data_IF_765425759881
#
_entry.id   IF_765425759881
#
_cell.length_a   1.000
_cell.length_b   1.000
_cell.length_c   1.000
_cell.angle_alpha   90.00
_cell.angle_beta   90.00
_cell.angle_gamma   90.00
#
_symmetry.space_group_name_H-M   'P 1'
#
loop_
_entity.id
_entity.type
_entity.pdbx_description
1 polymer ?
#
# COMPACT_ATOMS: atom_id res chain seq x y z
N UNK A 1 -56.85 26.25 24.66
CA UNK A 1 -56.18 26.39 22.97
C UNK A 1 -55.43 27.91 22.79
N UNK A 2 -54.25 27.89 23.30
CA UNK A 2 -53.05 26.87 22.63
C UNK A 2 -51.91 26.90 23.20
N UNK A 3 -51.45 25.72 23.96
CA UNK A 3 -50.00 26.01 24.80
C UNK A 3 -48.88 25.99 23.95
N UNK A 4 -48.01 27.44 24.17
CA UNK A 4 -46.67 27.20 23.33
C UNK A 4 -45.41 27.08 24.59
N UNK A 5 -44.91 25.67 24.09
CA UNK A 5 -44.05 25.54 24.60
C UNK A 5 -42.22 25.79 24.25
N UNK A 6 -41.60 27.16 24.90
CA UNK A 6 -40.57 27.95 24.81
C UNK A 6 -39.35 26.70 25.06
N UNK A 7 -38.76 26.25 24.22
CA UNK A 7 -37.11 25.36 24.52
C UNK A 7 -36.49 26.98 24.36
N UNK A 8 -35.31 26.40 25.77
CA UNK A 8 -34.43 26.97 26.41
C UNK A 8 -33.42 27.29 25.02
N UNK A 9 -32.33 28.27 24.96
CA UNK A 9 -31.89 28.51 24.21
C UNK A 9 -30.26 27.47 24.22
N UNK A 10 -30.44 27.08 25.68
CA UNK A 10 -29.53 26.11 25.73
C UNK A 10 -29.80 24.76 25.31
N UNK A 11 -31.59 23.91 25.35
CA UNK A 11 -31.44 22.76 24.66
C UNK A 11 -31.71 23.05 23.24
N UNK A 12 -31.70 24.08 22.25
CA UNK A 12 -31.59 24.70 21.27
C UNK A 12 -30.27 24.15 20.51
N UNK A 13 -28.90 25.10 21.19
CA UNK A 13 -27.71 24.35 20.80
C UNK A 13 -26.95 23.44 21.32
N UNK A 14 -27.36 22.35 22.63
CA UNK A 14 -27.47 20.76 22.56
C UNK A 14 -27.54 19.97 21.53
N UNK A 15 -28.94 20.67 20.63
CA UNK A 15 -30.00 19.43 19.42
C UNK A 15 -29.04 20.05 18.60
N UNK A 16 -28.45 20.99 18.03
CA UNK A 16 -27.70 21.49 17.11
C UNK A 16 -25.96 21.19 16.97
N UNK A 17 -25.62 21.23 18.65
CA UNK A 17 -24.38 20.49 18.29
C UNK A 17 -24.55 18.88 18.12
N UNK A 18 -25.62 18.10 18.20
CA UNK A 18 -25.59 16.34 18.33
C UNK A 18 -25.93 16.48 16.90
N UNK A 19 -26.40 17.61 15.86
CA UNK A 19 -27.16 17.20 14.18
C UNK A 19 -25.71 17.74 13.52
N UNK A 20 -24.72 18.57 14.36
CA UNK A 20 -23.34 18.77 13.48
C UNK A 20 -22.56 17.35 13.84
N UNK A 21 -22.51 16.98 14.86
CA UNK A 21 -21.88 15.36 15.05
C UNK A 21 -22.55 14.25 14.13
N UNK A 22 -23.87 14.22 13.69
CA UNK A 22 -24.02 13.57 12.76
C UNK A 22 -24.47 13.68 11.17
N UNK A 23 -23.84 15.22 10.70
CA UNK A 23 -23.90 15.62 9.66
C UNK A 23 -21.97 15.42 9.40
N UNK A 24 -21.15 15.07 9.77
CA UNK A 24 -19.67 14.77 9.84
C UNK A 24 -19.30 13.41 10.35
N UNK A 25 -20.61 12.27 10.03
CA UNK A 25 -20.37 11.05 10.05
C UNK A 25 -20.55 10.54 8.29
N UNK A 26 -19.16 10.81 7.30
CA UNK A 26 -18.98 9.96 6.05
C UNK A 26 -18.71 8.57 6.51
N UNK A 27 -20.36 7.84 6.62
CA UNK A 27 -20.26 6.72 7.04
C UNK A 27 -20.21 5.97 5.87
N UNK A 28 -18.45 5.54 5.69
CA UNK A 28 -17.61 4.04 4.77
C UNK A 28 -18.82 3.18 5.24
N UNK A 29 -19.54 2.70 4.09
CA UNK A 29 -20.23 1.40 4.52
C UNK A 29 -19.55 0.52 4.62
N UNK A 30 -19.21 0.02 5.45
CA UNK A 30 -17.87 -1.52 5.64
C UNK A 30 -18.52 -2.26 4.95
N UNK A 31 -18.31 -2.49 3.52
CA UNK A 31 -18.61 -3.95 3.12
C UNK A 31 -18.41 -5.49 3.95
N UNK A 32 -17.05 -5.18 4.55
CA UNK A 32 -16.59 -6.66 5.33
C UNK A 32 -17.56 -6.36 6.86
N UNK A 33 -17.57 -7.55 7.01
CA UNK A 33 -18.48 -7.76 8.34
C UNK A 33 -17.24 -8.04 9.26
N UNK A 34 -16.99 -7.61 10.20
CA UNK A 34 -15.77 -8.02 11.54
C UNK A 34 -16.71 -8.72 12.51
N UNK A 35 -16.07 -9.67 13.21
CA UNK A 35 -16.95 -10.83 14.06
C UNK A 35 -17.37 -9.34 15.39
N UNK A 36 -18.52 -9.87 16.03
CA UNK A 36 -18.89 -9.17 17.31
C UNK A 36 -17.64 -8.41 18.23
N UNK A 37 -16.94 -9.24 18.37
CA UNK A 37 -15.92 -8.91 19.47
C UNK A 37 -14.56 -8.56 19.12
N UNK A 38 -14.57 -8.20 17.66
CA UNK A 38 -13.41 -7.48 16.88
C UNK A 38 -13.33 -6.01 16.30
N UNK A 39 -12.67 -5.42 16.51
CA UNK A 39 -12.33 -4.44 16.21
C UNK A 39 -11.19 -4.16 15.73
N UNK A 40 -11.03 -3.15 14.41
CA UNK A 40 -9.69 -2.83 13.73
C UNK A 40 -9.83 -0.91 13.87
N UNK A 41 -8.72 -0.62 14.77
CA UNK A 41 -9.39 0.99 14.68
C UNK A 41 -8.63 1.51 13.60
N UNK A 42 -7.39 1.36 13.01
CA UNK A 42 -6.64 1.76 12.03
C UNK A 42 -5.95 0.90 11.09
N UNK A 43 -5.60 0.87 9.96
CA UNK A 43 -4.69 0.75 9.00
C UNK A 43 -3.64 1.67 9.22
N UNK A 44 -2.47 0.70 9.69
CA UNK A 44 -0.90 1.49 9.54
C UNK A 44 -0.12 0.87 8.90
N UNK A 45 0.64 1.72 7.33
CA UNK A 45 1.31 1.36 6.37
C UNK A 45 2.68 1.48 6.29
N UNK A 46 3.09 1.02 5.69
CA UNK A 46 4.36 1.15 5.21
C UNK A 46 4.95 0.15 4.16
N UNK A 47 6.02 1.24 3.40
CA UNK A 47 6.49 0.12 1.88
C UNK A 47 7.01 1.39 0.99
N UNK A 48 6.74 0.72 -0.31
CA UNK A 48 7.26 1.33 -1.69
C UNK A 48 5.78 2.26 -1.99
N UNK A 49 6.57 2.60 -3.51
CA UNK A 49 5.35 3.03 -4.45
C UNK A 49 4.09 2.50 -4.46
N UNK A 50 3.42 1.09 -4.10
CA UNK A 50 2.52 0.43 -4.20
C UNK A 50 1.79 1.13 -3.02
N UNK A 51 2.27 1.34 -1.72
CA UNK A 51 1.44 1.65 -1.27
C UNK A 51 1.45 3.12 -0.53
N UNK A 52 2.11 4.04 -1.50
CA UNK A 52 2.18 5.18 -1.03
C UNK A 52 1.29 5.99 -1.65
N UNK A 53 1.08 6.90 -0.41
CA UNK A 53 -0.04 8.20 -0.94
C UNK A 53 0.49 9.61 -1.01
N UNK A 54 1.43 9.98 -1.27
CA UNK A 54 2.38 10.89 -1.70
C UNK A 54 3.16 11.12 -0.62
N UNK A 55 3.92 10.26 0.20
CA UNK A 55 4.97 11.02 0.99
C UNK A 55 6.45 11.50 0.57
N UNK A 56 6.50 11.23 -0.93
CA UNK A 56 7.49 11.73 -1.65
C UNK A 56 7.46 13.01 -2.62
N UNK A 57 6.17 13.72 -2.17
CA UNK A 57 5.45 14.81 -3.00
C UNK A 57 6.16 16.50 -3.02
N UNK A 58 6.69 16.59 -1.14
CA UNK A 58 7.64 17.23 -1.07
C UNK A 58 9.10 17.39 -1.38
N UNK A 59 9.08 16.13 -2.08
CA UNK A 59 10.63 15.84 -2.11
C UNK A 59 11.16 16.05 -3.69
N UNK A 60 12.89 16.30 -3.67
CA UNK A 60 13.46 16.35 -4.97
C UNK A 60 13.79 15.14 -5.22
N UNK A 61 13.23 14.22 -6.12
CA UNK A 61 12.93 12.83 -6.38
C UNK A 61 12.33 12.53 -7.73
N UNK A 62 12.37 11.52 -8.26
CA UNK A 62 11.64 10.95 -9.68
C UNK A 62 10.68 10.01 -9.61
N UNK A 63 10.86 9.55 -7.92
CA UNK A 63 10.23 8.16 -7.12
C UNK A 63 8.94 9.21 -6.52
N UNK A 64 8.04 9.79 -7.31
CA UNK A 64 6.69 10.58 -7.08
C UNK A 64 5.82 10.62 -8.36
N UNK A 65 4.54 10.93 -7.95
CA UNK A 65 3.61 10.94 -8.90
C UNK A 65 2.35 12.00 -8.45
N UNK A 66 2.37 13.14 -8.18
CA UNK A 66 1.86 14.29 -7.54
C UNK A 66 1.54 15.15 -8.47
N UNK A 67 1.68 14.67 -10.07
CA UNK A 67 1.27 14.97 -11.36
C UNK A 67 0.57 14.26 -12.40
N UNK A 68 -0.70 14.70 -13.16
CA UNK A 68 -0.82 14.29 -14.33
C UNK A 68 -0.02 13.54 -15.20
N UNK A 69 -0.66 12.05 -15.38
CA UNK A 69 -2.03 11.38 -15.32
C UNK A 69 -2.41 11.06 -13.70
N UNK A 70 -0.86 10.56 -13.08
CA UNK A 70 -1.70 9.92 -11.96
C UNK A 70 -2.96 10.82 -11.38
N UNK A 71 -3.40 9.97 -10.27
CA UNK A 71 -4.65 10.40 -9.36
C UNK A 71 -5.92 10.44 -11.09
N UNK A 72 -5.70 10.02 -12.25
CA UNK A 72 -7.45 10.71 -13.09
C UNK A 72 -8.51 10.44 -12.28
N UNK A 73 -8.58 8.94 -11.89
CA UNK A 73 -9.84 8.92 -11.70
C UNK A 73 -10.09 8.82 -9.79
N UNK A 74 -8.89 9.66 -9.05
CA UNK A 74 -8.79 9.95 -7.52
C UNK A 74 -9.38 10.91 -7.70
N UNK A 75 -10.72 10.82 -6.40
CA UNK A 75 -11.46 11.69 -5.70
C UNK A 75 -11.61 13.07 -6.77
N UNK A 76 -12.04 13.78 -7.94
CA UNK A 76 -11.64 15.29 -8.22
C UNK A 76 -10.73 15.12 -9.43
N UNK A 77 -9.97 13.71 -10.07
CA UNK A 77 -8.97 13.77 -10.52
C UNK A 77 -7.68 14.64 -10.06
N UNK A 78 -7.55 14.60 -8.94
CA UNK A 78 -6.25 14.93 -8.06
C UNK A 78 -4.80 14.04 -8.23
N UNK A 79 -3.97 14.43 -9.04
CA UNK A 79 -3.10 13.80 -8.16
C UNK A 79 -2.48 13.74 -6.62
N UNK A 80 -2.62 12.73 -6.12
CA UNK A 80 -1.88 12.69 -4.76
C UNK A 80 -0.27 12.02 -4.23
N UNK A 81 -0.31 11.80 -5.25
CA UNK A 81 1.23 10.95 -4.96
C UNK A 81 1.28 9.57 -5.34
N UNK A 82 -0.19 9.12 -5.68
CA UNK A 82 -0.66 7.55 -5.26
C UNK A 82 0.06 6.72 -6.81
N UNK A 83 0.87 5.84 -6.71
CA UNK A 83 1.63 5.22 -8.02
C UNK A 83 0.38 4.55 -9.03
N UNK A 84 -0.94 5.23 -9.26
CA UNK A 84 -2.00 4.34 -10.39
C UNK A 84 -2.81 5.75 -11.18
N UNK A 85 -3.81 5.10 -11.40
CA UNK A 85 -4.94 5.92 -12.06
C UNK A 85 -5.65 6.43 -11.04
N UNK A 86 -5.76 5.79 -9.38
CA UNK A 86 -6.82 6.16 -8.65
C UNK A 86 -6.54 5.83 -7.43
N UNK A 87 -6.75 4.93 -6.51
CA UNK A 87 -7.00 3.97 -5.30
C UNK A 87 -5.83 3.17 -4.97
N UNK A 88 -4.92 3.24 -4.37
CA UNK A 88 -3.94 1.94 -4.37
C UNK A 88 -4.62 1.21 -3.46
N UNK A 89 -3.92 -0.09 -2.98
CA UNK A 89 -4.45 -1.38 -2.08
C UNK A 89 -5.23 -1.14 -1.05
N UNK A 90 -4.31 -0.16 -0.12
CA UNK A 90 -4.22 -0.07 0.99
C UNK A 90 -5.83 1.13 1.68
N UNK A 91 -5.82 1.89 0.30
CA UNK A 91 -6.80 2.67 0.50
C UNK A 91 -8.58 1.99 0.19
N UNK A 92 -8.24 1.03 -0.60
CA UNK A 92 -9.32 -0.41 -0.59
C UNK A 92 -9.39 -0.82 0.48
N UNK A 93 -8.34 -0.93 1.28
CA UNK A 93 -8.54 -2.04 1.87
C UNK A 93 -9.21 -1.28 3.33
N UNK A 94 -9.05 0.02 3.28
CA UNK A 94 -9.28 0.80 4.50
C UNK A 94 -10.94 1.12 4.12
N UNK A 95 -11.41 1.11 2.97
CA UNK A 95 -12.82 1.19 2.66
C UNK A 95 -13.63 0.67 3.14
N UNK A 96 -13.52 -1.05 2.41
CA UNK A 96 -13.77 -2.35 2.88
C UNK A 96 -14.02 -2.50 4.13
N UNK A 97 -13.25 -1.93 5.13
CA UNK A 97 -13.29 -1.78 6.60
C UNK A 97 -14.34 -1.23 7.01
N UNK A 98 -14.50 -0.22 6.33
CA UNK A 98 -15.18 0.94 6.70
C UNK A 98 -14.73 1.94 7.76
N UNK A 99 -13.47 1.92 7.60
CA UNK A 99 -12.74 3.09 8.28
C UNK A 99 -12.82 4.47 7.77
N UNK A 100 -12.37 4.92 6.11
CA UNK A 100 -11.75 5.78 5.70
C UNK A 100 -11.93 5.56 4.24
N UNK A 101 -12.38 6.78 3.48
CA UNK A 101 -12.19 5.98 2.01
C UNK A 101 -11.14 6.68 1.08
N UNK A 102 -10.05 7.23 1.84
CA UNK A 102 -8.69 6.61 1.50
C UNK A 102 -7.99 6.87 2.57
N UNK A 103 -6.14 6.35 2.98
CA UNK A 103 -5.42 6.88 3.72
C UNK A 103 -4.29 7.17 3.34
N UNK A 104 -4.52 8.70 4.41
CA UNK A 104 -3.40 9.72 3.74
C UNK A 104 -1.97 9.49 4.07
N UNK A 105 -0.90 10.39 3.29
CA UNK A 105 0.54 10.48 3.58
C UNK A 105 0.43 11.11 4.88
N UNK A 106 1.57 10.22 5.85
CA UNK A 106 2.03 10.61 7.10
C UNK A 106 2.52 12.47 6.91
N UNK A 107 3.30 12.47 5.57
CA UNK A 107 3.99 13.61 5.48
C UNK A 107 2.95 14.47 4.86
N UNK A 108 1.68 14.65 4.75
CA UNK A 108 0.65 15.56 3.90
C UNK A 108 0.91 16.79 4.88
N UNK A 109 0.94 17.65 3.98
CA UNK A 109 1.23 19.14 5.15
C UNK A 109 -0.26 19.57 5.37
N UNK A 110 -1.13 19.01 4.56
CA UNK A 110 -3.23 18.59 5.08
C UNK A 110 -3.18 17.65 6.02
N UNK A 111 -2.42 16.95 6.34
CA UNK A 111 -2.93 15.85 7.09
C UNK A 111 -3.97 16.19 8.40
N UNK A 112 -4.59 15.76 8.92
CA UNK A 112 -5.78 15.93 10.42
C UNK A 112 -4.78 15.16 11.57
N UNK A 113 -5.55 15.74 12.40
CA UNK A 113 -5.39 15.16 14.11
C UNK A 113 -5.72 13.75 13.90
N UNK A 114 -7.16 13.60 13.17
CA UNK A 114 -8.22 12.74 13.55
C UNK A 114 -7.72 11.46 11.87
N UNK A 115 -7.24 11.78 11.39
CA UNK A 115 -6.12 11.22 10.50
C UNK A 115 -5.75 9.63 10.83
N UNK A 116 -4.65 10.01 12.23
CA UNK A 116 -3.80 9.18 12.78
C UNK A 116 -4.78 7.85 13.91
N UNK A 117 -6.08 8.44 14.13
CA UNK A 117 -7.00 7.93 14.84
C UNK A 117 -7.15 6.49 14.00
N UNK A 118 -7.00 6.67 12.90
CA UNK A 118 -7.52 5.48 11.66
C UNK A 118 -7.00 5.15 10.86
N UNK A 119 -5.73 5.69 10.94
CA UNK A 119 -4.60 4.81 10.11
C UNK A 119 -3.63 5.75 8.86
N UNK A 120 -2.44 5.81 8.70
CA UNK A 120 -1.45 6.59 7.45
C UNK A 120 -1.14 6.25 7.06
N UNK A 121 -0.39 6.04 5.87
CA UNK A 121 1.07 5.29 5.04
C UNK A 121 2.09 6.06 5.12
N UNK A 122 3.43 5.02 5.75
CA UNK A 122 4.74 5.83 5.57
C UNK A 122 5.28 5.64 4.68
N UNK A 123 4.53 4.74 3.61
CA UNK A 123 5.20 4.14 2.63
C UNK A 123 6.04 5.30 1.83
N UNK A 124 7.02 5.21 0.95
CA UNK A 124 7.44 5.89 -0.40
C UNK A 124 7.64 5.26 -1.14
N UNK A 125 7.48 5.75 -2.61
CA UNK A 125 7.88 5.46 -3.81
C UNK A 125 9.67 5.87 -3.77
N UNK A 126 10.05 4.03 -4.49
CA UNK A 126 11.22 3.62 -4.81
C UNK A 126 11.87 2.63 -3.08
N UNK A 127 11.35 2.66 -2.23
CA UNK A 127 11.65 2.04 -0.79
C UNK A 127 12.12 0.46 -1.14
N UNK A 128 12.96 0.10 -0.35
CA UNK A 128 13.03 -1.19 -0.79
C UNK A 128 13.58 -1.68 0.64
N UNK A 129 13.79 -3.31 1.11
CA UNK A 129 14.42 -3.93 2.09
C UNK A 129 15.61 -3.51 2.26
N UNK A 130 16.07 -3.68 1.48
CA UNK A 130 17.72 -3.14 0.99
C UNK A 130 18.15 -1.77 1.61
N UNK A 131 18.71 -1.01 1.88
CA UNK A 131 18.79 0.28 2.45
C UNK A 131 19.40 0.86 1.27
N UNK A 132 20.49 0.53 0.70
CA UNK A 132 20.50 1.25 -0.64
C UNK A 132 19.76 1.43 -2.05
N UNK A 133 18.93 0.68 -1.87
CA UNK A 133 17.89 0.62 -3.09
C UNK A 133 17.29 2.01 -2.51
N UNK A 134 16.55 2.09 -1.87
CA UNK A 134 15.93 3.66 -1.39
C UNK A 134 17.01 4.76 -1.53
N UNK A 135 18.60 4.97 -1.08
CA UNK A 135 18.85 5.96 -1.52
C UNK A 135 19.26 5.59 -2.84
N UNK A 136 19.47 4.98 -4.23
CA UNK A 136 19.79 4.82 -5.18
C UNK A 136 18.34 5.56 -5.63
N UNK A 137 16.96 5.05 -5.42
CA UNK A 137 15.42 5.57 -5.95
C UNK A 137 15.66 6.73 -5.10
N UNK A 138 15.81 7.64 -4.51
CA UNK A 138 16.13 9.11 -3.85
C UNK A 138 14.24 9.04 -3.21
N UNK A 139 13.78 8.16 -2.40
CA UNK A 139 12.82 7.65 -1.33
C UNK A 139 13.15 7.54 -0.05
N UNK A 140 11.97 7.44 0.55
CA UNK A 140 12.20 7.41 2.65
C UNK A 140 12.96 5.96 2.72
N UNK A 141 14.03 5.50 2.94
CA UNK A 141 14.04 4.06 3.55
C UNK A 141 13.15 3.79 4.74
N UNK A 142 12.78 2.46 5.18
CA UNK A 142 11.90 1.80 5.98
C UNK A 142 13.06 2.15 7.38
N UNK A 143 13.80 2.21 7.73
CA UNK A 143 14.63 2.53 8.79
C UNK A 143 14.00 4.38 9.04
N UNK A 144 13.70 4.79 8.33
CA UNK A 144 12.60 6.33 8.31
C UNK A 144 11.83 6.49 8.41
N UNK A 145 11.01 5.96 7.38
CA UNK A 145 9.47 5.09 7.63
C UNK A 145 9.09 4.77 9.40
N UNK A 146 10.29 3.79 10.02
CA UNK A 146 10.22 3.49 11.33
C UNK A 146 9.90 5.04 12.54
N UNK A 147 10.92 5.87 12.14
CA UNK A 147 10.60 7.09 13.00
C UNK A 147 9.40 8.13 12.56
N UNK A 148 8.95 8.04 11.48
CA UNK A 148 7.63 8.57 11.49
C UNK A 148 6.97 7.91 12.00
N UNK A 149 7.07 6.78 12.32
CA UNK A 149 5.58 5.71 13.17
C UNK A 149 6.12 6.02 14.63
N UNK A 150 7.55 6.40 14.84
CA UNK A 150 7.46 7.10 16.45
C UNK A 150 6.85 8.27 16.74
N UNK A 151 7.18 9.52 16.14
CA UNK A 151 6.50 10.44 15.94
C UNK A 151 5.26 10.79 15.84
N UNK A 152 4.63 9.24 14.91
CA UNK A 152 2.98 9.04 15.16
C UNK A 152 2.22 8.70 16.43
N UNK A 153 3.27 7.50 17.09
CA UNK A 153 2.72 7.31 18.15
C UNK A 153 2.99 8.02 19.34
N UNK A 154 4.16 8.94 19.63
CA UNK A 154 3.98 10.27 20.40
C UNK A 154 2.34 11.41 20.24
N UNK A 155 2.48 11.79 19.14
CA UNK A 155 1.01 12.04 18.46
C UNK A 155 -0.24 11.97 19.24
N UNK A 156 0.09 10.29 18.90
CA UNK A 156 -1.21 9.75 18.57
C UNK A 156 -1.78 9.67 20.44
N UNK A 157 -0.36 9.21 21.10
CA UNK A 157 -0.62 9.52 23.01
C UNK A 157 -0.42 11.00 23.34
N UNK A 158 -0.36 11.94 22.36
CA UNK A 158 -1.13 13.32 22.71
C UNK A 158 -1.91 13.68 22.94
N UNK A 159 -2.91 13.03 21.95
CA UNK A 159 -4.59 13.09 21.60
C UNK A 159 -5.48 12.31 22.07
N UNK A 160 -4.68 10.93 22.71
CA UNK A 160 -5.91 10.12 23.22
C UNK A 160 -5.34 9.29 24.49
N UNK A 161 -4.00 9.60 25.01
CA UNK A 161 -3.68 9.19 26.08
C UNK A 161 -3.28 7.58 25.65
N UNK A 162 -1.85 7.44 26.95
CA UNK A 162 -1.14 5.82 26.58
C UNK A 162 -2.21 4.81 26.64
N UNK A 163 -2.85 4.40 27.13
CA UNK A 163 -3.94 3.16 27.25
C UNK A 163 -4.50 3.29 26.21
N UNK A 164 -5.18 3.75 25.40
CA UNK A 164 -5.79 3.89 24.02
C UNK A 164 -4.99 4.07 23.24
N UNK A 165 -3.86 4.70 23.04
CA UNK A 165 -2.92 4.12 21.90
C UNK A 165 -2.14 3.10 22.09
N UNK A 166 -2.12 2.41 22.93
CA UNK A 166 -1.83 0.81 23.22
C UNK A 166 -2.97 -0.07 22.25
N UNK A 167 -4.28 0.07 23.17
CA UNK A 167 -5.46 -0.01 22.37
C UNK A 167 -5.44 -0.05 20.57
N UNK A 168 -5.03 0.91 20.24
CA UNK A 168 -4.82 1.32 18.68
C UNK A 168 -3.78 0.22 17.81
N UNK A 169 -2.70 0.59 18.63
CA UNK A 169 -1.82 -0.24 17.76
C UNK A 169 -1.92 -1.74 17.96
N UNK A 170 -2.15 -2.28 19.14
CA UNK A 170 -2.40 -3.52 19.26
C UNK A 170 -3.58 -4.01 18.27
N UNK A 171 -5.03 -3.52 18.13
CA UNK A 171 -5.82 -3.81 17.79
C UNK A 171 -5.89 -3.44 15.93
N UNK A 172 -5.30 -2.68 15.29
CA UNK A 172 -4.92 -1.88 14.51
C UNK A 172 -4.31 -3.44 13.08
N UNK A 173 -4.20 -2.97 11.68
CA UNK A 173 -3.73 -3.70 10.80
C UNK A 173 -2.53 -2.97 10.30
N UNK A 174 -1.45 -3.53 10.58
CA UNK A 174 -0.20 -3.36 10.23
C UNK A 174 0.36 -3.77 8.59
N UNK A 175 0.46 -2.90 7.51
CA UNK A 175 0.27 -3.97 6.31
C UNK A 175 1.68 -3.34 5.92
N UNK A 176 2.92 -4.22 5.16
CA UNK A 176 4.18 -4.02 5.14
C UNK A 176 4.62 -4.29 3.32
N UNK A 177 4.77 -3.57 2.41
CA UNK A 177 4.63 -3.57 0.79
C UNK A 177 6.11 -3.55 0.73
N UNK A 178 6.65 -4.01 0.40
CA UNK A 178 8.49 -3.62 -0.25
C UNK A 178 8.75 -4.91 -1.09
N UNK A 179 10.55 -4.48 -1.60
CA UNK A 179 10.51 -5.35 -2.18
C UNK A 179 11.23 -5.64 -3.70
N UNK A 180 9.67 -5.19 -4.23
CA UNK A 180 10.17 -5.19 -5.54
C UNK A 180 10.91 -4.13 -6.56
N UNK A 181 11.25 -3.25 -5.66
CA UNK A 181 12.70 -2.44 -6.36
C UNK A 181 13.95 -3.05 -6.23
N UNK A 182 13.98 -3.82 -4.49
CA UNK A 182 15.47 -4.47 -4.68
C UNK A 182 15.54 -5.39 -5.40
N UNK A 183 14.61 -6.13 -6.34
CA UNK A 183 14.66 -6.98 -7.48
C UNK A 183 14.75 -6.61 -8.62
N UNK A 184 13.58 -5.73 -8.93
CA UNK A 184 13.72 -5.54 -10.12
C UNK A 184 14.94 -4.29 -10.82
N UNK A 185 14.74 -3.48 -10.24
CA UNK A 185 15.75 -2.06 -9.87
C UNK A 185 17.24 -2.28 -9.71
N UNK A 186 17.40 -2.94 -8.41
CA UNK A 186 19.06 -3.28 -8.02
C UNK A 186 19.44 -4.19 -8.59
N UNK A 187 18.80 -5.66 -8.08
CA UNK A 187 19.67 -6.63 -8.38
C UNK A 187 19.77 -7.05 -9.69
N UNK A 188 18.88 -6.71 -10.72
CA UNK A 188 18.46 -7.28 -12.18
C UNK A 188 19.11 -5.31 -13.00
N UNK A 189 18.52 -4.69 -12.08
CA UNK A 189 18.77 -3.05 -12.96
C UNK A 189 20.79 -3.17 -12.80
N UNK A 190 21.07 -3.28 -11.78
CA UNK A 190 22.32 -2.93 -11.30
C UNK A 190 23.54 -4.00 -11.39
N UNK A 191 24.82 -3.88 -12.55
CA UNK A 191 25.66 -4.58 -12.65
C UNK A 191 26.54 -5.13 -11.29
N UNK A 192 26.66 -3.80 -10.68
CA UNK A 192 27.78 -3.80 -9.66
C UNK A 192 27.22 -4.55 -8.16
N UNK A 193 25.52 -4.56 -8.11
CA UNK A 193 24.57 -5.53 -7.17
C UNK A 193 25.16 -6.85 -7.68
N UNK A 194 24.97 -7.55 -9.34
CA UNK A 194 24.93 -8.84 -9.35
C UNK A 194 26.59 -9.41 -9.14
N UNK A 195 27.38 -8.06 -9.11
CA UNK A 195 29.05 -8.59 -9.17
C UNK A 195 29.15 -9.27 -7.44
N UNK A 196 27.94 -8.56 -6.57
CA UNK A 196 28.76 -8.81 -4.74
C UNK A 196 27.52 -9.37 -4.25
N UNK A 197 26.31 -9.72 -5.19
CA UNK A 197 25.20 -10.61 -4.66
C UNK A 197 24.96 -12.01 -5.65
N UNK A 198 24.63 -13.01 -5.23
CA UNK A 198 23.57 -14.34 -5.99
C UNK A 198 22.24 -13.81 -6.06
N UNK A 199 21.32 -14.56 -6.66
CA UNK A 199 20.10 -14.11 -6.36
C UNK A 199 19.85 -14.84 -4.85
N UNK A 200 20.33 -15.77 -4.27
CA UNK A 200 20.01 -16.45 -3.18
C UNK A 200 20.44 -15.51 -2.39
N UNK A 201 22.24 -15.33 -2.22
CA UNK A 201 22.36 -13.99 -1.18
C UNK A 201 21.17 -12.84 -1.38
N UNK A 202 21.46 -12.38 -2.20
CA UNK A 202 20.37 -10.95 -2.21
C UNK A 202 19.05 -11.49 -1.52
N UNK A 203 18.25 -12.15 -2.11
CA UNK A 203 17.04 -12.54 -1.17
C UNK A 203 16.54 -12.81 -0.08
N UNK A 204 17.71 -13.40 0.16
CA UNK A 204 18.22 -13.92 2.04
C UNK A 204 18.47 -12.68 3.07
N UNK A 205 19.31 -11.70 2.17
CA UNK A 205 19.51 -10.41 3.22
C UNK A 205 18.01 -9.54 2.81
N UNK A 206 17.47 -9.34 2.16
CA UNK A 206 15.77 -9.19 1.74
C UNK A 206 14.61 -9.36 2.72
N UNK A 207 14.84 -10.58 2.82
CA UNK A 207 14.51 -11.60 3.74
C UNK A 207 14.49 -11.40 5.49
N UNK A 208 15.43 -11.19 5.65
CA UNK A 208 15.76 -10.98 7.36
C UNK A 208 16.05 -9.43 7.21
N UNK A 209 15.68 -8.24 6.88
CA UNK A 209 15.76 -7.17 6.66
C UNK A 209 14.02 -7.13 7.22
N UNK A 210 13.59 -7.77 6.19
CA UNK A 210 11.85 -8.05 6.42
C UNK A 210 11.43 -8.26 7.67
N UNK A 211 12.19 -9.96 7.80
CA UNK A 211 12.03 -10.30 9.44
C UNK A 211 12.45 -9.01 11.06
N UNK A 212 13.31 -8.85 10.66
CA UNK A 212 13.82 -7.55 11.34
C UNK A 212 12.74 -6.21 11.51
N UNK A 213 12.45 -5.82 10.72
CA UNK A 213 11.23 -4.65 10.06
C UNK A 213 10.35 -5.31 11.09
N UNK A 214 9.66 -6.42 10.78
CA UNK A 214 8.60 -7.01 11.27
C UNK A 214 8.59 -7.11 13.16
N UNK A 215 10.10 -7.67 13.41
CA UNK A 215 9.77 -7.58 14.62
C UNK A 215 10.11 -6.12 15.56
N UNK A 216 10.64 -5.12 14.52
CA UNK A 216 10.48 -3.86 15.07
C UNK A 216 9.11 -3.37 15.28
N UNK A 217 8.27 -3.65 14.35
CA UNK A 217 6.53 -3.02 14.35
C UNK A 217 5.78 -3.96 15.90
N UNK A 218 6.43 -5.23 15.96
CA UNK A 218 6.06 -6.06 16.99
C UNK A 218 6.49 -5.45 18.59
N UNK A 219 7.45 -4.80 18.46
CA UNK A 219 8.23 -4.41 19.64
C UNK A 219 7.27 -2.93 20.05
N UNK A 220 7.06 -1.93 19.26
CA UNK A 220 6.05 -1.18 19.55
C UNK A 220 4.93 -1.32 19.68
N UNK A 221 4.38 -2.57 19.72
CA UNK A 221 3.21 -2.71 20.43
C UNK A 221 1.99 -3.34 18.80
N UNK A 222 3.08 -3.57 17.62
CA UNK A 222 1.87 -4.18 16.64
C UNK A 222 1.41 -5.39 16.79
N UNK A 223 0.56 -5.90 16.85
CA UNK A 223 -0.13 -7.26 17.11
C UNK A 223 -0.81 -8.27 16.06
N UNK A 224 -1.37 -7.35 14.80
CA UNK A 224 -1.49 -7.86 13.28
C UNK A 224 -1.16 -7.18 12.15
N UNK A 225 -0.18 -8.08 11.65
CA UNK A 225 1.00 -7.64 10.82
C UNK A 225 0.83 -8.16 9.75
N UNK A 226 0.82 -7.91 8.56
CA UNK A 226 0.79 -8.23 7.03
C UNK A 226 1.76 -8.32 6.75
N UNK A 227 2.98 -8.89 6.39
CA UNK A 227 3.75 -9.03 5.37
C UNK A 227 4.37 -9.48 3.48
N UNK A 228 3.93 -8.75 3.04
CA UNK A 228 3.63 -9.23 1.69
C UNK A 228 4.42 -9.86 0.92
N UNK A 229 4.74 -11.03 0.17
CA UNK A 229 5.93 -11.03 -1.12
C UNK A 229 5.66 -10.27 -2.01
N UNK A 230 6.98 -10.49 -2.84
CA UNK A 230 6.54 -9.72 -4.08
C UNK A 230 6.11 -10.23 -5.26
N UNK A 231 5.74 -9.57 -6.17
CA UNK A 231 5.18 -10.33 -7.76
C UNK A 231 5.17 -10.90 -8.23
N UNK A 232 5.08 -11.19 -9.55
CA UNK A 232 5.47 -11.69 -10.77
C UNK A 232 6.34 -10.31 -11.35
N UNK A 233 7.11 -10.14 -10.65
CA UNK A 233 8.08 -9.02 -11.32
C UNK A 233 8.32 -8.84 -12.79
N UNK A 234 8.44 -10.43 -13.23
CA UNK A 234 9.31 -10.85 -14.63
C UNK A 234 8.06 -10.29 -15.83
N UNK A 235 6.53 -10.82 -14.87
CA UNK A 235 5.56 -10.08 -15.79
C UNK A 235 4.56 -8.41 -15.68
N UNK A 236 5.76 -7.80 -14.95
CA UNK A 236 5.18 -6.31 -15.23
C UNK A 236 5.38 -5.60 -16.56
N UNK A 237 5.14 -4.64 -16.96
CA UNK A 237 5.06 -4.31 -18.63
C UNK A 237 6.57 -4.13 -18.69
N UNK A 238 7.68 -2.69 -17.90
CA UNK A 238 8.92 -2.83 -18.24
C UNK A 238 9.43 -3.77 -18.11
N UNK A 239 9.59 -4.87 -17.11
CA UNK A 239 10.74 -6.02 -17.00
C UNK A 239 10.20 -6.91 -18.59
N UNK A 240 9.34 -7.12 -18.65
CA UNK A 240 8.57 -7.40 -20.14
C UNK A 240 9.50 -6.98 -21.72
N UNK A 241 9.32 -5.61 -21.29
CA UNK A 241 10.35 -4.58 -22.28
C UNK A 241 11.42 -5.24 -22.60
N UNK A 242 12.27 -4.94 -21.32
CA UNK A 242 13.82 -4.64 -21.13
C UNK A 242 14.24 -6.32 -21.18
N UNK A 243 13.36 -7.26 -20.25
CA UNK A 243 14.41 -8.72 -20.50
C UNK A 243 13.43 -10.09 -21.11
N UNK A 244 12.13 -9.21 -21.89
CA UNK A 244 11.45 -10.16 -22.42
C UNK A 244 11.64 -10.77 -23.70
N UNK A 245 12.45 -10.41 -24.21
CA UNK A 245 13.05 -10.40 -25.90
C UNK A 245 12.00 -9.91 -27.15
N UNK A 246 12.20 -9.99 -27.89
CA UNK A 246 10.96 -9.47 -29.04
C UNK A 246 9.67 -9.73 -28.78
N UNK A 247 9.32 -10.85 -28.05
CA UNK A 247 7.77 -11.07 -27.65
C UNK A 247 7.64 -10.56 -26.19
N UNK A 248 8.70 -9.64 -25.78
CA UNK A 248 8.29 -9.29 -24.39
C UNK A 248 7.70 -10.39 -23.23
N UNK A 249 8.35 -11.70 -23.79
CA UNK A 249 7.45 -12.59 -22.69
C UNK A 249 7.87 -12.24 -20.90
N UNK A 250 7.23 -13.16 -20.13
CA UNK A 250 7.25 -13.03 -18.99
C UNK A 250 8.84 -13.46 -18.72
N UNK A 251 10.03 -12.71 -17.53
CA UNK A 251 11.05 -13.16 -17.67
C UNK A 251 11.37 -14.14 -16.25
N UNK A 252 11.76 -15.11 -17.25
CA UNK A 252 11.42 -16.24 -15.85
C UNK A 252 12.01 -16.06 -14.87
N UNK A 253 14.11 -15.63 -14.64
CA UNK A 253 14.97 -15.22 -14.24
C UNK A 253 14.52 -14.66 -12.79
N UNK A 254 13.57 -13.33 -13.45
CA UNK A 254 12.93 -12.15 -12.14
C UNK A 254 11.88 -13.27 -11.59
N UNK A 255 10.99 -13.77 -12.06
CA UNK A 255 9.94 -14.27 -11.27
C UNK A 255 10.56 -15.25 -10.27
N UNK A 256 11.83 -16.18 -10.98
CA UNK A 256 12.48 -17.15 -10.12
C UNK A 256 12.94 -16.34 -8.93
N UNK A 257 13.54 -15.21 -8.65
CA UNK A 257 14.05 -14.15 -7.88
C UNK A 257 12.60 -13.84 -6.60
N UNK A 258 11.63 -13.46 -7.49
CA UNK A 258 10.38 -13.24 -6.46
C UNK A 258 10.18 -14.54 -5.86
N UNK A 259 9.90 -15.89 -6.36
CA UNK A 259 9.68 -16.69 -5.75
C UNK A 259 10.05 -17.09 -4.88
N UNK A 260 11.83 -17.33 -4.63
CA UNK A 260 12.70 -17.25 -4.14
C UNK A 260 12.66 -16.62 -2.70
N UNK A 261 12.58 -15.26 -3.15
CA UNK A 261 12.27 -13.89 -1.73
C UNK A 261 11.16 -14.39 -0.94
N UNK A 262 10.17 -15.08 -2.03
CA UNK A 262 9.12 -15.42 -1.18
C UNK A 262 8.74 -16.34 -0.49
N UNK A 263 9.74 -17.16 -0.64
CA UNK A 263 9.88 -18.68 -0.01
C UNK A 263 10.09 -18.39 1.54
N UNK A 264 11.69 -17.63 1.31
CA UNK A 264 12.88 -17.41 2.56
C UNK A 264 11.58 -16.44 2.87
N UNK A 265 10.88 -15.17 3.08
CA UNK A 265 9.98 -14.55 3.65
C UNK A 265 9.11 -15.23 4.35
N UNK A 266 7.79 -16.10 3.67
CA UNK A 266 7.21 -16.95 4.24
C UNK A 266 7.79 -17.89 5.54
N UNK A 267 8.48 -19.07 4.78
CA UNK A 267 9.79 -19.30 6.70
C UNK A 267 10.37 -18.09 7.13
N UNK A 268 10.22 -16.74 7.17
CA UNK A 268 10.93 -16.11 8.43
C UNK A 268 9.22 -15.52 9.43
N UNK A 269 8.74 -15.36 8.89
CA UNK A 269 7.09 -15.18 9.05
C UNK A 269 6.44 -16.13 9.78
N UNK A 270 6.96 -17.47 9.22
CA UNK A 270 6.24 -18.72 9.73
C UNK A 270 7.15 -19.13 11.51
N UNK A 271 7.90 -18.97 11.50
CA UNK A 271 9.35 -18.77 12.43
C UNK A 271 8.66 -17.83 13.36
N UNK A 272 8.58 -16.61 12.97
CA UNK A 272 8.38 -15.26 14.03
C UNK A 272 6.49 -15.58 14.22
N UNK A 273 5.82 -16.08 13.81
CA UNK A 273 4.32 -16.24 13.87
C UNK A 273 4.55 -16.94 15.70
N UNK A 274 5.55 -18.18 15.75
CA UNK A 274 5.30 -19.07 16.96
C UNK A 274 5.88 -18.57 17.75
N UNK A 275 7.17 -17.41 17.62
CA UNK A 275 7.88 -17.05 18.80
C UNK A 275 7.19 -15.47 19.19
N UNK A 276 6.72 -14.58 18.59
CA UNK A 276 5.90 -13.93 18.90
C UNK A 276 4.52 -13.90 19.48
N UNK A 277 4.68 -14.42 20.50
CA UNK A 277 3.34 -14.66 21.47
C UNK A 277 2.18 -12.84 20.96
N UNK A 278 1.19 -13.85 21.29
CA UNK A 278 -0.16 -12.94 20.98
C UNK A 278 -0.10 -11.84 19.78
N UNK A 279 0.57 -12.62 18.56
CA UNK A 279 0.61 -12.08 17.70
C UNK A 279 -0.04 -12.55 16.19
N UNK A 280 -0.51 -11.81 15.20
CA UNK A 280 -1.33 -12.56 14.05
C UNK A 280 0.13 -11.74 12.72
N UNK A 281 0.82 -12.42 13.01
CA UNK A 281 2.06 -12.10 11.95
C UNK A 281 1.80 -13.16 11.10
N UNK A 282 1.27 -12.56 9.43
CA UNK A 282 1.12 -13.41 8.35
C UNK A 282 1.63 -12.92 7.31
N UNK A 283 2.05 -13.95 6.17
CA UNK A 283 2.65 -13.38 4.57
C UNK A 283 1.41 -13.40 4.08
N UNK A 284 0.92 -12.82 3.26
CA UNK A 284 0.60 -12.75 2.35
C UNK A 284 1.16 -12.85 0.99
N UNK A 285 0.21 -13.84 -0.13
CA UNK A 285 0.81 -14.14 -1.33
C UNK A 285 0.46 -12.96 -1.86
N UNK A 286 0.94 -12.09 -2.25
CA UNK A 286 0.57 -11.19 -3.79
C UNK A 286 1.09 -11.98 -5.35
N UNK A 287 1.63 -12.85 -5.13
CA UNK A 287 2.01 -13.31 -6.65
C UNK A 287 0.73 -14.05 -7.24
N UNK A 288 0.02 -14.98 -6.75
CA UNK A 288 -0.97 -15.97 -7.16
C UNK A 288 -2.05 -14.78 -7.88
N UNK A 289 -1.94 -13.92 -7.08
CA UNK A 289 -3.56 -13.31 -7.61
C UNK A 289 -3.26 -12.10 -9.21
N UNK A 290 -1.71 -11.29 -8.76
CA UNK A 290 -1.47 -10.71 -10.05
C UNK A 290 -1.37 -11.26 -10.64
N UNK A 291 -0.63 -12.61 -11.09
CA UNK A 291 -0.40 -13.46 -11.60
C UNK A 291 -1.52 -13.87 -13.07
N UNK A 292 -2.51 -14.14 -11.75
CA UNK A 292 -3.75 -14.76 -12.37
C UNK A 292 -4.41 -13.72 -13.36
N UNK A 293 -4.63 -12.60 -12.73
CA UNK A 293 -5.05 -11.37 -13.51
C UNK A 293 -3.96 -11.10 -14.88
N UNK A 294 -3.07 -11.60 -14.86
CA UNK A 294 -1.73 -11.09 -16.18
C UNK A 294 -2.84 -12.49 -16.87
N UNK A 295 -2.65 -13.66 -16.58
CA UNK A 295 -2.16 -14.79 -17.45
C UNK A 295 -4.18 -14.76 -17.61
N UNK A 296 -5.07 -14.66 -17.04
CA UNK A 296 -6.80 -14.65 -17.31
C UNK A 296 -7.03 -13.37 -17.33
N UNK A 297 -6.89 -12.45 -17.94
CA UNK A 297 -7.31 -11.41 -17.92
C UNK A 297 -8.91 -10.60 -18.10
N UNK A 298 -9.45 -12.09 -19.66
CA UNK A 298 -10.97 -12.22 -19.72
C UNK A 298 -12.11 -12.42 -18.62
N UNK A 299 -11.23 -13.15 -17.70
CA UNK A 299 -11.84 -13.89 -16.95
C UNK A 299 -12.29 -12.52 -15.62
N UNK A 300 -11.85 -11.51 -15.84
CA UNK A 300 -12.30 -10.26 -14.60
C UNK A 300 -12.20 -9.13 -15.47
N UNK A 301 -12.44 -9.11 -16.80
CA UNK A 301 -13.21 -8.18 -17.55
C UNK A 301 -11.87 -6.91 -18.49
N UNK A 302 -10.52 -7.40 -17.95
CA UNK A 302 -9.29 -6.94 -18.91
C UNK A 302 -9.39 -7.39 -20.10
N UNK A 303 -8.96 -6.72 -21.20
CA UNK A 303 -8.19 -6.68 -22.26
C UNK A 303 -6.77 -6.63 -22.63
N UNK A 304 -6.24 -6.11 -21.75
CA UNK A 304 -4.80 -5.64 -21.53
C UNK A 304 -4.06 -5.72 -20.60
N UNK A 305 -2.92 -6.92 -20.48
CA UNK A 305 -2.48 -7.17 -18.97
C UNK A 305 -0.68 -7.64 -19.54
N UNK A 306 -0.35 -6.44 -20.05
CA UNK A 306 0.81 -6.91 -20.95
C UNK A 306 1.36 -5.57 -21.43
N UNK A 307 0.31 -4.81 -20.92
CA UNK A 307 1.15 -3.41 -21.01
C UNK A 307 0.21 -2.26 -20.25
N UNK A 308 0.93 -1.08 -19.98
CA UNK A 308 0.61 -0.25 -19.07
C UNK A 308 -0.73 0.74 -19.82
N UNK A 309 -1.51 1.34 -19.49
CA UNK A 309 -2.37 2.44 -20.06
C UNK A 309 -1.44 3.57 -20.41
N UNK A 310 -0.67 3.78 -19.43
CA UNK A 310 0.04 5.05 -19.66
C UNK A 310 1.32 5.43 -20.80
N UNK A 311 1.55 5.92 -21.75
CA UNK A 311 2.41 6.35 -23.10
C UNK A 311 1.79 5.01 -23.99
N UNK A 312 2.73 4.35 -24.27
CA UNK A 312 2.82 3.45 -25.07
C UNK A 312 2.92 2.41 -24.17
N UNK A 313 2.62 2.43 -22.85
CA UNK A 313 2.36 0.99 -21.69
C UNK A 313 3.77 0.02 -21.55
N UNK A 314 5.16 0.34 -22.42
CA UNK A 314 6.59 -0.38 -22.25
C UNK A 314 7.23 -0.26 -21.50
N UNK A 315 7.64 1.15 -20.96
CA UNK A 315 8.64 1.30 -20.06
C UNK A 315 8.11 2.87 -19.21
N UNK A 316 6.89 3.33 -19.73
CA UNK A 316 6.38 4.70 -18.84
C UNK A 316 5.90 4.62 -17.80
N UNK A 317 6.59 5.11 -16.21
CA UNK A 317 6.76 5.26 -15.14
C UNK A 317 7.39 6.19 -14.51
N UNK A 318 6.55 7.24 -13.72
CA UNK A 318 6.85 8.21 -13.14
C UNK A 318 7.00 9.04 -14.42
N UNK A 319 8.08 9.84 -14.18
CA UNK A 319 8.78 10.66 -15.23
C UNK A 319 8.37 10.58 -16.64
N UNK A 320 8.33 9.40 -17.05
CA UNK A 320 8.21 9.09 -18.36
C UNK A 320 6.04 8.99 -18.66
N UNK A 321 5.55 8.62 -17.81
CA UNK A 321 4.24 9.05 -17.80
C UNK A 321 4.13 9.92 -17.25
N UNK A 322 3.86 11.16 -18.04
CA UNK A 322 3.51 12.52 -17.92
C UNK A 322 2.13 12.91 -18.66
N UNK A 323 1.46 14.15 -19.01
CA UNK A 323 0.65 14.72 -19.62
C UNK A 323 1.21 15.36 -20.63
N UNK A 324 2.51 15.32 -21.21
CA UNK A 324 3.32 15.82 -22.03
C UNK A 324 3.81 15.48 -23.20
N UNK A 325 4.44 13.73 -22.92
CA UNK A 325 4.71 13.04 -23.75
C UNK A 325 3.86 11.71 -23.91
N UNK A 326 2.98 11.46 -22.79
CA UNK A 326 1.79 10.74 -22.68
C UNK A 326 0.61 10.27 -22.81
N UNK A 327 -0.09 9.98 -24.15
CA UNK A 327 -1.17 9.54 -24.21
C UNK A 327 -1.68 8.51 -22.81
N UNK A 328 -2.60 8.71 -22.46
CA UNK A 328 -3.75 7.45 -21.69
C UNK A 328 -4.72 6.75 -22.33
N UNK A 329 -4.32 5.62 -22.20
CA UNK A 329 -5.39 4.83 -22.98
C UNK A 329 -6.58 4.81 -22.68
N UNK A 330 -8.13 5.01 -23.32
CA UNK A 330 -9.21 5.22 -23.96
C UNK A 330 -10.31 4.83 -22.61
N UNK A 331 -10.11 3.75 -22.15
CA UNK A 331 -10.55 2.85 -21.43
C UNK A 331 -9.54 2.62 -20.34
N UNK A 332 -9.73 2.71 -18.94
CA UNK A 332 -8.58 2.39 -17.66
C UNK A 332 -8.81 0.97 -17.73
N UNK A 333 -10.54 1.04 -16.99
CA UNK A 333 -10.12 -0.34 -16.75
C UNK A 333 -10.24 -1.64 -17.56
N UNK A 334 -10.01 -1.34 -18.72
CA UNK A 334 -9.68 -2.90 -19.54
C UNK A 334 -8.52 -3.23 -19.13
N UNK A 335 -7.36 -2.01 -18.75
CA UNK A 335 -5.90 -2.26 -18.37
C UNK A 335 -5.55 -3.03 -16.74
N UNK A 336 -4.90 -4.08 -16.36
CA UNK A 336 -4.31 -4.77 -15.75
C UNK A 336 -3.49 -3.59 -14.67
N UNK A 337 -2.49 -2.87 -15.93
CA UNK A 337 -1.81 -1.70 -15.28
C UNK A 337 -2.06 -0.31 -15.75
N UNK A 338 -1.88 0.29 -14.59
CA UNK A 338 -1.49 1.48 -14.87
C UNK A 338 -0.57 2.30 -16.02
N UNK A 339 0.87 2.01 -15.29
CA UNK A 339 1.95 2.50 -16.26
C UNK A 339 2.61 0.91 -16.51
N UNK A 340 4.19 1.04 -16.69
CA UNK A 340 4.33 -0.07 -17.24
C UNK A 340 5.20 -1.11 -15.86
N UNK A 341 4.57 -0.66 -14.44
CA UNK A 341 4.89 -1.31 -12.97
C UNK A 341 3.63 -1.20 -12.10
N UNK A 342 3.17 -0.41 -12.26
CA UNK A 342 2.12 -0.38 -11.46
C UNK A 342 0.35 -0.16 -11.75
N UNK A 343 -0.15 -1.80 -10.83
CA UNK A 343 -2.08 -1.87 -11.15
C UNK A 343 -2.48 -0.96 -11.54
N UNK A 344 -3.83 -0.92 -12.49
CA UNK A 344 -4.52 -0.03 -12.18
C UNK A 344 -5.60 -0.14 -11.21
N UNK A 345 -6.23 0.53 -10.20
CA UNK A 345 -7.11 0.46 -9.48
C UNK A 345 -8.33 -0.41 -9.24
N UNK A 346 -8.36 -1.05 -10.53
CA UNK A 346 -9.43 -1.97 -11.22
C UNK A 346 -8.82 -2.79 -10.52
N UNK A 347 -8.06 -3.28 -11.26
CA UNK A 347 -6.94 -4.65 -10.93
C UNK A 347 -6.79 -4.66 -9.23
N UNK A 348 -6.75 -3.17 -8.26
CA UNK A 348 -6.17 -3.28 -7.32
C UNK A 348 -7.23 -3.84 -6.31
N UNK A 349 -8.47 -3.69 -7.20
CA UNK A 349 -9.47 -3.80 -6.42
C UNK A 349 -9.94 -5.18 -6.49
N UNK A 350 -9.87 -5.78 -7.61
CA UNK A 350 -9.99 -7.03 -7.47
C UNK A 350 -8.56 -8.33 -6.80
N UNK A 351 -7.75 -7.56 -6.73
CA UNK A 351 -6.51 -8.21 -5.81
C UNK A 351 -6.93 -7.95 -4.60
N UNK A 352 -7.53 -7.09 -3.70
CA UNK A 352 -7.64 -6.42 -2.24
C UNK A 352 -8.91 -7.44 -1.98
N UNK A 353 -9.97 -7.98 -2.68
CA UNK A 353 -11.20 -8.46 -2.72
C UNK A 353 -10.80 -10.13 -2.40
N UNK A 354 -9.98 -10.43 -3.33
CA UNK A 354 -9.22 -11.85 -3.30
C UNK A 354 -8.29 -12.05 -2.30
N UNK A 355 -7.71 -10.60 -1.72
CA UNK A 355 -7.02 -10.98 -0.27
C UNK A 355 -7.81 -10.86 1.00
N UNK A 356 -8.90 -10.30 1.15
CA UNK A 356 -9.43 -10.48 2.31
C UNK A 356 -10.70 -11.28 2.58
N UNK A 357 -10.99 -11.81 1.05
CA UNK A 357 -11.69 -13.72 1.31
C UNK A 357 -10.65 -14.13 1.60
N UNK A 358 -9.52 -14.66 1.43
CA UNK A 358 -8.39 -15.57 1.59
C UNK A 358 -8.43 -15.48 3.13
N UNK A 359 -7.61 -14.07 3.66
CA UNK A 359 -6.69 -14.08 5.14
C UNK A 359 -7.58 -13.09 5.60
N UNK A 360 -9.15 -12.27 5.48
CA UNK A 360 -9.48 -11.86 6.88
C UNK A 360 -9.77 -12.66 8.19
N UNK A 361 -10.55 -14.25 8.21
CA UNK A 361 -10.20 -14.77 9.19
C UNK A 361 -9.15 -15.32 9.52
N UNK A 362 -7.92 -15.35 9.50
CA UNK A 362 -6.75 -15.52 10.30
C UNK A 362 -6.04 -14.20 10.84
N UNK A 363 -6.47 -12.98 10.42
CA UNK A 363 -6.10 -11.68 10.95
C UNK A 363 -7.33 -11.25 12.12
N UNK A 364 -8.38 -11.29 12.08
CA UNK A 364 -9.39 -10.62 12.73
C UNK A 364 -9.69 -11.79 14.10
#
# INVERSE_FOLDING_TARGET
>A
MVSYLFLSSSSILFWFSLFLVLLFTTTTNALVKLPENITIPAVIVFGDSIVDAGNNDDMITEARCDYPPYGIDFDGGVATGRFSNGKVPTDILAEELGLKPSIPAYRDPNLKPEDLLTGVTFASGGAGYVPFTTQIAGGIPLSQQLKYFEEYIEKLNGMVGEERTKFILKNSMFVVICGSNDIANDFFGLPTVRLQYTVDSFTALMADNARSFAKSLYGYGARRILMFGAPPIGCVPSQRTVAGGPTRDCVVRFNDASKLFNAKLSGNIDVLSRTLLDSKLIYVDIYSPLLDLILNPGQYGFKVSNLGCCGTGLIEVTALCNNYTSAVCPIRSDYVFWDSFHPTETAYRIIVAKLLDRYLSRIV
#
